data_IF_310550377145
#
_entry.id   IF_310550377145
#
_cell.length_a   1.000
_cell.length_b   1.000
_cell.length_c   1.000
_cell.angle_alpha   90.00
_cell.angle_beta   90.00
_cell.angle_gamma   90.00
#
_symmetry.space_group_name_H-M   'P 1'
#
loop_
_entity.id
_entity.type
_entity.pdbx_description
1 polymer ?
#
# COMPACT_ATOMS: atom_id res chain seq x y z
N UNK A 1 -6.21 18.19 -17.85
CA UNK A 1 -5.25 18.76 -16.50
C UNK A 1 -3.71 17.97 -16.23
N UNK A 2 -2.91 19.69 -15.26
CA UNK A 2 -1.95 19.42 -15.23
C UNK A 2 -1.88 18.66 -13.53
N UNK A 3 -1.66 17.03 -13.13
CA UNK A 3 -2.07 16.73 -11.77
C UNK A 3 -0.95 16.50 -10.98
N UNK A 4 -0.14 16.92 -9.75
CA UNK A 4 0.79 16.42 -9.39
C UNK A 4 0.70 15.36 -8.11
N UNK A 5 1.12 14.12 -8.14
CA UNK A 5 0.99 13.20 -7.03
C UNK A 5 2.34 13.43 -6.19
N UNK A 6 1.47 13.69 -4.75
CA UNK A 6 2.67 13.89 -3.65
C UNK A 6 2.92 12.75 -2.79
N UNK A 7 3.93 11.94 -3.18
CA UNK A 7 3.90 11.07 -2.53
C UNK A 7 5.58 10.61 -2.08
N UNK A 8 5.81 9.46 -1.23
CA UNK A 8 7.05 9.27 -0.24
C UNK A 8 8.08 8.47 -1.23
N UNK A 9 7.05 7.56 -2.36
CA UNK A 9 8.04 6.88 -3.37
C UNK A 9 7.14 6.96 -4.33
N UNK A 10 7.80 6.10 -5.50
CA UNK A 10 7.21 5.43 -6.45
C UNK A 10 8.15 4.17 -7.23
N UNK A 11 7.11 3.37 -7.53
CA UNK A 11 7.80 2.22 -7.60
C UNK A 11 8.33 1.56 -9.00
N UNK A 12 9.85 2.20 -8.61
CA UNK A 12 10.91 2.36 -10.20
C UNK A 12 12.55 2.33 -8.96
N UNK A 13 13.13 2.18 -9.44
CA UNK A 13 14.67 2.57 -9.30
C UNK A 13 14.63 1.97 -7.91
N UNK A 14 14.08 0.58 -7.60
CA UNK A 14 14.50 -0.35 -6.34
C UNK A 14 13.57 0.23 -5.48
N UNK A 15 12.87 0.69 -5.33
CA UNK A 15 11.58 0.83 -4.27
C UNK A 15 10.53 -0.21 -4.79
N UNK A 16 9.80 -0.87 -3.81
CA UNK A 16 9.21 -1.95 -3.93
C UNK A 16 7.77 -2.26 -3.00
N UNK A 17 7.03 -0.71 -2.48
CA UNK A 17 6.02 -0.28 -1.42
C UNK A 17 4.85 -0.47 -2.22
N UNK A 18 4.01 -0.59 -1.52
CA UNK A 18 2.59 -0.50 -2.17
C UNK A 18 2.08 1.22 -2.41
N UNK A 19 2.72 1.79 -1.10
CA UNK A 19 2.58 3.13 -1.62
C UNK A 19 2.90 3.49 -2.94
N UNK A 20 4.05 3.84 -3.80
CA UNK A 20 4.95 3.48 -4.79
C UNK A 20 3.73 2.75 -5.87
N UNK A 21 3.41 1.64 -5.52
CA UNK A 21 3.15 0.84 -6.96
C UNK A 21 1.41 1.98 -6.79
N UNK A 22 0.89 2.11 -5.67
CA UNK A 22 -0.16 2.85 -5.85
C UNK A 22 -0.04 4.12 -7.05
N UNK A 23 0.91 5.04 -6.51
CA UNK A 23 1.57 6.08 -6.91
C UNK A 23 2.09 6.15 -8.58
N UNK A 24 1.93 5.11 -9.15
CA UNK A 24 2.36 4.43 -10.33
C UNK A 24 1.41 4.40 -11.25
N UNK A 25 0.25 3.52 -10.23
CA UNK A 25 -0.80 2.97 -11.41
C UNK A 25 -1.64 4.43 -11.67
N UNK A 26 -2.15 4.88 -10.55
CA UNK A 26 -2.75 6.19 -10.54
C UNK A 26 -2.23 7.35 -11.56
N UNK A 27 -0.57 7.05 -11.40
CA UNK A 27 -0.47 8.23 -12.41
C UNK A 27 -0.10 7.70 -14.15
N UNK A 28 0.40 6.60 -14.21
CA UNK A 28 0.19 6.22 -15.58
C UNK A 28 -1.52 5.90 -15.95
N UNK A 29 -2.23 5.64 -15.48
CA UNK A 29 -3.78 6.04 -15.40
C UNK A 29 -3.85 7.07 -15.96
N UNK A 30 -3.96 8.73 -15.33
CA UNK A 30 -4.47 9.47 -15.34
C UNK A 30 -3.15 10.26 -17.08
N UNK A 31 -2.18 9.69 -17.07
CA UNK A 31 -1.49 9.75 -18.09
C UNK A 31 -1.71 9.17 -19.40
N UNK A 32 -1.95 8.30 -19.47
CA UNK A 32 -2.89 7.41 -20.16
C UNK A 32 -4.52 7.87 -20.76
N UNK A 33 -5.20 9.02 -20.59
CA UNK A 33 -6.14 9.32 -20.38
C UNK A 33 -6.00 11.19 -21.26
N UNK A 34 -4.77 11.40 -20.94
CA UNK A 34 -4.51 12.73 -21.35
C UNK A 34 -3.97 13.87 -20.77
N UNK A 35 -3.75 13.67 -18.95
CA UNK A 35 -3.61 13.85 -18.48
C UNK A 35 -1.89 14.38 -18.32
N UNK A 36 -1.36 15.65 -18.20
CA UNK A 36 0.18 16.01 -17.75
C UNK A 36 0.17 15.62 -16.29
N UNK A 37 1.01 14.28 -15.96
CA UNK A 37 1.70 14.39 -14.44
C UNK A 37 2.43 14.42 -14.07
N UNK A 38 2.90 14.72 -12.60
CA UNK A 38 4.26 15.27 -12.53
C UNK A 38 3.91 14.17 -10.86
N UNK A 39 5.23 13.57 -10.53
CA UNK A 39 5.38 13.23 -9.05
C UNK A 39 6.51 13.85 -8.34
N UNK A 40 6.75 13.83 -7.56
CA UNK A 40 7.51 15.00 -6.95
C UNK A 40 7.56 13.85 -5.15
N UNK A 41 9.21 13.18 -5.57
CA UNK A 41 9.81 12.40 -4.28
C UNK A 41 11.45 12.61 -4.09
N UNK A 42 11.38 11.90 -3.28
CA UNK A 42 13.12 11.75 -2.82
C UNK A 42 13.78 10.81 -3.67
N UNK A 43 14.95 11.54 -4.32
CA UNK A 43 15.82 10.54 -5.10
C UNK A 43 16.02 9.59 -4.44
N UNK A 44 16.29 8.79 -5.33
CA UNK A 44 17.13 7.06 -5.42
C UNK A 44 18.10 6.83 -6.13
N UNK A 45 19.25 6.04 -5.55
CA UNK A 45 20.15 5.57 -6.46
C UNK A 45 20.14 4.92 -7.52
N UNK A 46 20.63 5.70 -8.40
CA UNK A 46 20.09 5.38 -10.17
C UNK A 46 18.99 6.08 -10.81
N UNK A 47 18.27 6.74 -10.19
CA UNK A 47 17.38 8.00 -10.42
C UNK A 47 18.40 9.38 -11.28
N UNK A 48 18.06 9.83 -11.82
CA UNK A 48 18.19 11.13 -12.08
C UNK A 48 17.20 12.60 -11.78
N UNK A 49 17.70 13.39 -11.52
CA UNK A 49 16.66 14.67 -11.03
C UNK A 49 15.44 14.81 -11.63
N UNK A 50 15.37 14.63 -13.29
CA UNK A 50 13.89 14.32 -13.89
C UNK A 50 14.23 13.29 -14.50
N UNK A 51 12.67 12.19 -14.27
CA UNK A 51 12.44 11.24 -15.08
C UNK A 51 11.41 10.84 -15.99
N UNK A 52 11.35 10.01 -16.70
CA UNK A 52 10.09 9.86 -17.71
C UNK A 52 9.71 8.60 -17.16
N UNK A 53 8.05 8.19 -16.39
CA UNK A 53 8.16 7.24 -15.91
C UNK A 53 6.72 6.71 -16.67
N UNK A 54 6.38 5.75 -17.55
CA UNK A 54 4.70 5.45 -18.26
C UNK A 54 4.28 6.83 -18.44
N UNK A 55 4.72 7.84 -19.02
CA UNK A 55 3.81 9.00 -19.21
C UNK A 55 4.06 10.21 -18.38
N UNK A 56 4.49 9.75 -17.08
CA UNK A 56 4.94 10.73 -15.91
C UNK A 56 6.08 11.47 -15.52
N UNK A 57 5.78 12.54 -15.60
CA UNK A 57 7.37 13.33 -15.02
C UNK A 57 7.65 13.24 -13.90
N UNK A 58 8.66 12.30 -13.27
CA UNK A 58 9.21 12.47 -12.07
C UNK A 58 10.27 13.28 -11.63
N UNK A 59 9.84 14.43 -10.87
CA UNK A 59 11.06 14.84 -10.06
C UNK A 59 11.52 14.11 -8.72
N UNK A 60 13.09 13.85 -8.42
CA UNK A 60 13.87 13.37 -7.43
C UNK A 60 14.19 14.88 -6.94
N UNK A 61 14.01 14.97 -5.79
CA UNK A 61 14.79 15.82 -5.04
C UNK A 61 15.43 15.25 -4.41
N UNK A 62 16.86 15.72 -3.68
CA UNK A 62 18.42 15.21 -3.23
C UNK A 62 18.17 14.46 -1.36
N UNK A 63 18.07 13.62 -1.68
CA UNK A 63 18.09 12.30 -0.69
C UNK A 63 19.76 12.89 0.12
N UNK A 64 19.71 13.67 1.44
CA UNK A 64 21.00 13.87 2.07
C UNK A 64 21.46 12.84 2.55
N UNK A 65 21.46 11.60 2.30
CA UNK A 65 22.33 10.27 3.22
C UNK A 65 23.83 11.31 3.60
N UNK A 66 23.53 10.45 4.82
CA UNK A 66 24.82 10.69 5.91
C UNK A 66 24.68 11.62 6.68
N UNK A 67 23.36 12.48 6.70
CA UNK A 67 23.14 13.64 7.81
C UNK A 67 22.33 12.94 8.88
N UNK A 68 22.43 13.90 10.03
CA UNK A 68 21.34 13.36 10.73
C UNK A 68 20.19 13.15 10.05
N UNK A 69 19.66 12.64 10.66
CA UNK A 69 17.91 12.23 10.59
C UNK A 69 16.94 13.25 10.39
N UNK A 70 17.44 14.33 11.25
CA UNK A 70 16.59 15.64 11.43
C UNK A 70 16.92 16.62 10.45
N UNK A 71 18.28 16.62 10.38
CA UNK A 71 18.81 17.52 9.16
C UNK A 71 18.82 17.63 7.98
N UNK A 72 18.76 16.12 7.82
CA UNK A 72 18.74 15.48 6.57
C UNK A 72 16.82 15.86 6.03
N UNK A 73 16.09 15.71 6.65
CA UNK A 73 14.41 15.64 6.69
C UNK A 73 14.22 17.34 6.41
N UNK A 74 15.06 17.92 7.06
CA UNK A 74 14.69 19.29 7.15
C UNK A 74 15.09 20.03 5.79
N UNK A 75 16.58 19.20 5.31
CA UNK A 75 16.91 19.69 3.73
C UNK A 75 16.16 19.49 2.71
N UNK A 76 16.22 17.99 2.79
CA UNK A 76 15.47 17.78 1.60
C UNK A 76 13.34 18.30 1.28
N UNK A 77 12.67 18.77 2.75
CA UNK A 77 11.77 19.68 2.49
C UNK A 77 12.07 21.19 1.65
N UNK A 78 13.01 21.78 1.77
CA UNK A 78 13.80 22.71 1.44
C UNK A 78 13.63 22.67 0.02
N UNK A 79 15.08 21.64 -0.12
CA UNK A 79 15.20 21.19 -1.69
C UNK A 79 13.66 20.88 -2.31
N UNK A 80 12.35 19.85 -1.94
CA UNK A 80 11.52 19.97 -2.27
C UNK A 80 10.51 20.43 -3.04
N UNK A 81 10.79 22.10 -2.26
CA UNK A 81 9.42 22.77 -2.84
C UNK A 81 9.96 23.24 -4.09
N UNK A 82 11.02 23.67 -4.25
CA UNK A 82 11.38 24.21 -6.60
C UNK A 82 10.86 23.35 -6.86
N UNK A 83 10.99 21.77 -6.76
CA UNK A 83 10.49 20.88 -7.27
C UNK A 83 8.96 20.90 -7.62
N UNK A 84 7.97 21.44 -6.23
CA UNK A 84 6.37 21.22 -6.65
C UNK A 84 6.23 22.46 -7.42
N UNK A 85 7.04 23.35 -7.18
CA UNK A 85 6.75 24.83 -8.40
C UNK A 85 6.67 24.80 -9.65
N UNK A 86 8.11 23.71 -10.25
CA UNK A 86 8.66 23.46 -11.52
C UNK A 86 7.28 22.45 -12.22
N UNK A 87 6.32 21.81 -11.01
CA UNK A 87 5.31 20.98 -11.71
C UNK A 87 4.49 21.94 -12.42
N UNK A 88 3.54 23.58 -12.06
CA UNK A 88 3.18 24.15 -11.96
C UNK A 88 1.40 23.38 -12.49
N UNK A 89 1.29 22.29 -11.76
CA UNK A 89 0.53 21.46 -11.18
C UNK A 89 -1.18 22.45 -11.42
N UNK A 90 -2.04 22.28 -11.84
CA UNK A 90 -3.28 22.57 -11.20
C UNK A 90 -4.49 22.06 -10.28
N UNK A 91 -3.99 20.42 -9.75
CA UNK A 91 -4.02 20.07 -8.48
C UNK A 91 -3.03 19.23 -7.79
N UNK A 92 -2.89 19.24 -6.70
CA UNK A 92 -2.13 18.46 -6.08
C UNK A 92 -2.92 17.29 -5.21
N UNK A 93 -2.19 15.98 -5.23
CA UNK A 93 -2.91 14.91 -4.41
C UNK A 93 -2.12 14.29 -3.62
N UNK A 94 -1.95 14.30 -2.42
CA UNK A 94 -0.67 13.49 -1.36
C UNK A 94 -1.85 11.90 -0.88
N UNK A 95 -0.88 10.82 -1.30
CA UNK A 95 -1.50 9.74 -0.86
C UNK A 95 -1.15 9.55 0.46
N UNK A 96 -0.81 9.85 0.74
CA UNK A 96 -0.40 9.85 2.90
C UNK A 96 -0.08 11.45 2.94
N UNK A 97 -0.94 12.05 4.52
CA UNK A 97 -0.38 13.02 5.04
C UNK A 97 0.86 13.18 5.43
N UNK A 98 1.98 13.86 4.96
CA UNK A 98 3.35 13.93 5.50
C UNK A 98 3.78 15.34 5.43
N UNK A 99 4.78 15.62 5.70
CA UNK A 99 5.51 16.63 5.62
C UNK A 99 5.77 17.28 4.18
N UNK A 100 6.01 16.29 3.39
CA UNK A 100 5.51 16.80 2.02
C UNK A 100 4.30 17.43 1.06
N UNK A 101 3.42 16.92 1.99
CA UNK A 101 2.06 17.64 1.75
C UNK A 101 2.00 19.43 2.15
N UNK A 102 2.43 19.01 3.54
CA UNK A 102 3.09 21.03 3.82
C UNK A 102 3.66 21.50 3.17
N UNK A 103 4.91 20.96 2.73
CA UNK A 103 5.72 22.21 1.55
C UNK A 103 4.90 21.85 0.47
N UNK A 104 4.21 20.98 -0.54
CA UNK A 104 3.85 21.11 -1.83
C UNK A 104 2.96 22.26 -1.15
N UNK A 105 1.54 22.58 -0.30
CA UNK A 105 0.62 23.61 0.12
C UNK A 105 1.67 25.05 0.18
N UNK A 106 2.92 25.21 0.88
CA UNK A 106 3.36 26.36 0.78
C UNK A 106 4.10 26.50 -0.22
N UNK A 107 4.05 25.54 -1.21
CA UNK A 107 5.03 26.01 -2.65
C UNK A 107 4.27 26.99 -3.30
N UNK A 108 3.06 25.84 -3.32
CA UNK A 108 1.86 26.29 -4.30
C UNK A 108 0.28 26.66 -3.10
N UNK A 109 0.53 27.46 -2.53
CA UNK A 109 -0.76 28.04 -1.80
C UNK A 109 -1.91 28.15 -2.04
N UNK A 110 -2.19 28.77 -3.75
CA UNK A 110 -3.12 29.34 -4.07
C UNK A 110 -3.94 27.84 -5.16
N UNK A 111 -3.45 26.65 -5.33
CA UNK A 111 -4.06 25.51 -6.08
C UNK A 111 -4.21 24.37 -4.79
N UNK A 112 -5.54 23.93 -5.41
CA UNK A 112 -6.14 22.62 -4.55
C UNK A 112 -5.37 21.74 -4.15
N UNK A 113 -5.17 21.01 -2.45
CA UNK A 113 -4.26 20.38 -2.58
C UNK A 113 -5.22 19.18 -1.74
N UNK A 114 -5.50 17.89 -2.23
CA UNK A 114 -6.28 16.80 -1.52
C UNK A 114 -5.60 15.90 -0.87
N UNK A 115 -6.31 15.17 0.23
CA UNK A 115 -5.41 14.34 1.05
C UNK A 115 -6.06 13.09 0.85
N UNK A 116 -5.52 12.01 0.57
CA UNK A 116 -6.26 10.25 0.93
C UNK A 116 -5.33 9.31 2.07
N UNK A 117 -5.73 9.37 3.36
CA UNK A 117 -5.49 8.59 4.00
C UNK A 117 -5.29 7.09 4.04
N UNK A 118 -3.85 6.89 3.50
CA UNK A 118 -3.87 5.60 3.29
C UNK A 118 -3.04 4.01 3.99
N UNK A 119 -2.48 5.36 5.39
CA UNK A 119 -2.45 4.13 6.17
C UNK A 119 -1.71 5.20 7.74
N UNK A 120 -2.40 5.82 8.09
CA UNK A 120 -2.49 6.45 9.57
C UNK A 120 -1.87 5.28 10.80
N UNK A 121 -0.96 5.74 11.46
CA UNK A 121 -0.67 4.97 12.28
C UNK A 121 -1.09 5.76 13.68
N UNK A 122 -1.72 5.22 14.80
CA UNK A 122 -1.74 5.51 16.03
C UNK A 122 -0.30 4.55 17.48
N UNK A 123 -0.61 4.69 17.93
CA UNK A 123 0.70 4.32 19.21
C UNK A 123 0.06 2.87 19.32
N UNK A 124 -1.14 2.37 18.92
CA UNK A 124 -1.70 0.57 19.64
C UNK A 124 -0.83 -0.42 18.82
N UNK A 125 -1.03 0.56 17.31
CA UNK A 125 -0.64 -0.16 16.25
C UNK A 125 0.99 -0.26 15.89
N UNK A 126 1.65 1.06 16.85
CA UNK A 126 2.84 1.16 16.98
C UNK A 126 3.39 0.39 17.77
N UNK A 127 2.43 -0.05 18.57
CA UNK A 127 2.99 -1.48 20.09
C UNK A 127 2.99 -2.38 19.43
N UNK A 128 1.51 -3.61 18.54
CA UNK A 128 1.84 -4.30 17.83
C UNK A 128 3.34 -4.43 16.69
N UNK A 129 3.68 -3.43 16.15
CA UNK A 129 5.13 -3.13 15.09
C UNK A 129 6.28 -3.43 16.12
N UNK A 130 6.16 -3.03 17.66
CA UNK A 130 7.67 -2.73 18.29
C UNK A 130 7.47 -4.42 19.29
N UNK A 131 6.39 -4.89 19.28
CA UNK A 131 6.55 -6.59 19.73
C UNK A 131 7.16 -7.76 18.76
N UNK A 132 7.41 -7.26 17.70
CA UNK A 132 7.66 -8.05 16.75
C UNK A 132 9.11 -7.77 15.50
N UNK A 133 9.43 -6.12 15.96
CA UNK A 133 10.42 -5.97 15.43
C UNK A 133 11.20 -4.61 16.42
N UNK A 134 12.70 -5.40 16.96
CA UNK A 134 13.37 -4.78 18.32
C UNK A 134 13.65 -3.20 17.49
N UNK A 135 13.24 -3.35 16.30
CA UNK A 135 14.15 -1.97 15.73
C UNK A 135 13.07 -0.65 16.14
N UNK A 136 11.73 -0.67 16.59
CA UNK A 136 10.88 0.25 16.66
C UNK A 136 10.78 0.27 18.76
N UNK A 137 11.60 1.05 18.81
CA UNK A 137 10.99 1.10 20.52
C UNK A 137 9.88 2.56 20.94
N UNK A 138 9.06 2.24 21.44
CA UNK A 138 8.37 3.10 22.00
C UNK A 138 8.42 3.58 23.27
N UNK A 139 9.70 4.49 22.97
CA UNK A 139 10.57 5.39 24.08
C UNK A 139 9.04 6.33 24.63
N UNK A 140 9.82 7.61 25.69
CA UNK A 140 8.26 8.92 25.73
C UNK A 140 9.02 9.42 24.62
N UNK A 141 10.67 9.92 23.97
CA UNK A 141 10.39 10.58 22.90
C UNK A 141 10.15 10.46 22.55
N UNK A 142 9.42 9.10 21.37
CA UNK A 142 8.97 8.38 20.11
C UNK A 142 7.40 9.00 20.39
N UNK A 143 7.00 8.51 21.88
CA UNK A 143 5.81 9.21 21.91
C UNK A 143 5.26 10.93 21.53
N UNK A 144 6.45 11.64 22.19
CA UNK A 144 6.06 12.79 22.39
C UNK A 144 5.94 13.36 20.75
N UNK A 145 6.89 12.71 19.60
CA UNK A 145 7.12 13.28 18.56
C UNK A 145 6.07 12.92 17.78
N UNK A 146 5.53 11.42 18.15
CA UNK A 146 4.51 11.20 16.95
C UNK A 146 2.97 12.55 17.27
N UNK A 147 3.11 12.43 18.61
CA UNK A 147 1.65 13.73 18.86
C UNK A 147 2.40 15.11 18.14
N UNK A 148 3.16 15.35 18.50
CA UNK A 148 3.86 16.70 17.57
C UNK A 148 3.65 16.57 16.35
N UNK A 149 4.26 15.71 15.45
CA UNK A 149 3.79 15.37 14.31
C UNK A 149 2.45 15.75 13.55
N UNK A 150 1.62 14.81 14.27
CA UNK A 150 0.52 14.87 14.17
C UNK A 150 -0.17 16.01 14.17
N UNK A 151 0.24 16.53 14.95
CA UNK A 151 -1.02 18.11 15.36
C UNK A 151 0.35 19.11 14.14
N UNK A 152 0.81 19.02 13.50
CA UNK A 152 1.92 19.62 12.82
C UNK A 152 1.24 19.34 11.78
N UNK A 153 0.89 17.90 11.35
CA UNK A 153 0.17 17.32 9.76
C UNK A 153 -1.23 17.75 10.10
N UNK A 154 -2.16 17.94 11.13
CA UNK A 154 -3.16 18.45 11.48
C UNK A 154 -3.76 19.86 10.37
N UNK A 155 -2.16 20.42 10.39
CA UNK A 155 -2.80 22.33 9.82
C UNK A 155 -2.86 21.45 8.18
N UNK A 156 -1.58 20.69 7.53
CA UNK A 156 -2.08 20.22 5.90
C UNK A 156 -3.62 19.99 5.86
N UNK A 157 -4.02 19.07 6.87
CA UNK A 157 -5.39 18.58 6.72
C UNK A 157 -6.38 19.43 6.61
N UNK A 158 -6.02 20.47 7.81
CA UNK A 158 -6.93 21.72 7.18
C UNK A 158 -7.07 22.50 6.38
N UNK A 159 -6.01 22.63 5.90
CA UNK A 159 -5.61 23.04 4.71
C UNK A 159 -6.25 22.39 3.27
N UNK A 160 -6.12 21.51 3.11
CA UNK A 160 -7.04 20.65 2.01
C UNK A 160 -8.24 20.91 1.52
N UNK A 161 -8.39 20.84 -0.01
CA UNK A 161 -9.83 21.14 -0.51
C UNK A 161 -10.55 20.30 0.06
N UNK A 162 -9.91 18.79 0.23
CA UNK A 162 -10.82 17.73 0.33
C UNK A 162 -9.94 16.50 0.97
N UNK A 163 -10.69 15.51 1.93
CA UNK A 163 -9.80 14.96 2.36
C UNK A 163 -10.15 13.26 2.69
N UNK A 164 -9.80 12.39 2.28
CA UNK A 164 -10.34 10.93 1.90
C UNK A 164 -9.85 10.00 2.84
N UNK A 165 -9.77 8.96 2.68
CA UNK A 165 -9.51 7.53 3.29
C UNK A 165 -9.66 6.32 2.66
N UNK A 166 -8.32 5.65 2.44
CA UNK A 166 -8.68 4.41 1.36
C UNK A 166 -10.00 3.66 1.54
N UNK A 167 -9.99 3.41 2.69
CA UNK A 167 -10.46 2.43 4.04
C UNK A 167 -11.83 3.04 4.46
N UNK A 168 -13.00 2.22 5.22
CA UNK A 168 -13.92 2.85 5.62
C UNK A 168 -13.49 3.09 7.33
N UNK A 169 -13.19 1.75 7.59
CA UNK A 169 -12.51 1.45 8.85
C UNK A 169 -11.29 2.69 9.82
N UNK A 170 -10.58 3.07 8.78
CA UNK A 170 -9.33 4.05 8.75
C UNK A 170 -9.93 5.77 9.09
N UNK A 171 -11.25 6.02 8.97
CA UNK A 171 -11.79 7.63 8.77
C UNK A 171 -11.52 7.76 9.98
N UNK A 172 -12.42 6.66 11.67
CA UNK A 172 -12.38 7.04 12.92
C UNK A 172 -11.15 7.27 12.97
N UNK A 173 -10.38 6.63 12.75
CA UNK A 173 -8.70 6.86 12.91
C UNK A 173 -8.06 8.04 12.69
N UNK A 174 -8.11 8.35 10.97
CA UNK A 174 -7.66 9.68 10.42
C UNK A 174 -8.24 10.80 10.89
N UNK A 175 -9.69 10.83 11.93
CA UNK A 175 -10.29 12.43 12.33
C UNK A 175 -10.02 12.48 13.54
N UNK A 176 -9.71 10.95 14.33
CA UNK A 176 -8.78 11.16 16.11
C UNK A 176 -7.28 11.28 15.48
N UNK A 177 -6.74 11.21 15.06
CA UNK A 177 -4.97 11.55 14.78
C UNK A 177 -4.82 12.65 14.28
N UNK A 178 -5.71 13.40 13.23
CA UNK A 178 -5.61 14.42 12.95
C UNK A 178 -6.44 15.84 13.24
N UNK A 179 -7.21 15.39 14.42
CA UNK A 179 -7.93 16.41 15.16
C UNK A 179 -9.18 16.79 13.73
N UNK A 180 -9.83 16.24 13.08
CA UNK A 180 -10.66 16.45 11.73
C UNK A 180 -11.96 16.78 12.34
N UNK A 181 -12.47 18.13 11.64
CA UNK A 181 -13.67 18.51 12.14
C UNK A 181 -14.62 17.61 11.18
N UNK A 182 -14.54 17.12 10.32
CA UNK A 182 -15.62 16.45 9.21
C UNK A 182 -14.88 15.22 9.09
N UNK A 183 -15.47 14.14 9.06
CA UNK A 183 -14.99 12.46 8.19
C UNK A 183 -14.42 12.58 7.29
N UNK A 184 -13.03 12.16 6.51
CA UNK A 184 -12.74 12.10 5.29
C UNK A 184 -13.85 11.29 4.65
N UNK A 185 -14.14 11.59 3.30
CA UNK A 185 -14.51 10.48 2.33
C UNK A 185 -14.11 9.08 1.57
N UNK A 186 -14.71 8.15 1.31
CA UNK A 186 -14.35 7.11 1.13
C UNK A 186 -13.39 6.57 -0.36
N UNK A 187 -12.23 6.93 -0.72
CA UNK A 187 -11.71 6.76 -1.81
C UNK A 187 -10.83 5.80 -2.46
N UNK A 188 -11.24 4.29 -2.83
CA UNK A 188 -10.90 3.48 -2.86
C UNK A 188 -9.38 3.62 -4.10
N UNK A 189 -8.35 2.66 -3.32
CA UNK A 189 -7.19 2.12 -4.00
C UNK A 189 -8.07 1.63 -5.15
N UNK A 190 -7.18 1.90 -6.45
CA UNK A 190 -7.46 0.74 -7.94
C UNK A 190 -6.49 -0.53 -7.73
N UNK A 191 -7.26 -1.39 -8.25
CA UNK A 191 -6.61 -2.87 -8.77
C UNK A 191 -7.16 -3.13 -10.33
N UNK A 192 -5.67 -3.61 -10.86
CA UNK A 192 -6.21 -4.12 -12.11
C UNK A 192 -6.76 -5.58 -11.81
N UNK A 193 -7.92 -5.55 -12.28
CA UNK A 193 -9.23 -7.02 -12.52
C UNK A 193 -8.64 -7.90 -14.38
N UNK A 194 -8.49 -8.54 -14.08
CA UNK A 194 -7.89 -9.61 -15.57
C UNK A 194 -9.12 -9.69 -15.86
N UNK A 195 -9.14 -9.09 -16.98
CA UNK A 195 -10.82 -10.04 -18.57
C UNK A 195 -10.58 -11.21 -18.94
N UNK A 196 -9.45 -12.06 -17.82
CA UNK A 196 -9.53 -13.26 -19.02
C UNK A 196 -10.15 -14.15 -17.81
N UNK A 197 -10.56 -15.12 -18.50
CA UNK A 197 -11.32 -17.07 -17.50
C UNK A 197 -9.83 -17.14 -16.90
N UNK A 198 -10.39 -17.31 -15.07
CA UNK A 198 -9.37 -17.43 -14.13
C UNK A 198 -9.33 -18.77 -14.33
N UNK A 199 -7.88 -19.66 -13.74
CA UNK A 199 -7.51 -21.53 -13.78
C UNK A 199 -6.87 -21.05 -12.70
N UNK A 200 -8.05 -21.97 -11.40
CA UNK A 200 -7.32 -22.52 -10.50
C UNK A 200 -6.74 -23.41 -10.34
N UNK A 201 -5.30 -23.66 -9.88
CA UNK A 201 -4.58 -24.86 -9.35
C UNK A 201 -5.48 -26.29 -9.30
N UNK A 202 -5.35 -27.49 -9.71
CA UNK A 202 -5.96 -28.22 -9.45
C UNK A 202 -5.85 -29.07 -8.54
N UNK A 203 -4.94 -28.57 -7.52
CA UNK A 203 -4.53 -29.14 -6.38
C UNK A 203 -4.09 -27.64 -5.39
N UNK A 204 -4.46 -28.29 -3.74
CA UNK A 204 -4.53 -26.75 -2.75
C UNK A 204 -3.33 -25.96 -3.31
N UNK A 205 -3.50 -24.78 -3.22
CA UNK A 205 -1.96 -23.47 -3.44
C UNK A 205 -2.64 -22.35 -2.91
N UNK A 206 -1.55 -22.35 -2.13
CA UNK A 206 -1.61 -21.04 -1.25
C UNK A 206 -0.53 -20.42 -1.83
N UNK A 207 -0.61 -18.80 -1.42
CA UNK A 207 0.40 -18.06 -1.84
C UNK A 207 0.43 -16.77 -0.47
N UNK A 208 1.65 -15.94 -0.59
CA UNK A 208 1.94 -15.29 0.22
C UNK A 208 2.59 -14.06 -0.80
N UNK A 209 2.55 -12.46 -0.25
CA UNK A 209 2.81 -11.64 -1.10
C UNK A 209 2.78 -10.69 -0.23
N UNK A 210 4.38 -9.92 0.08
CA UNK A 210 4.60 -8.88 0.77
C UNK A 210 5.70 -8.89 1.22
N UNK A 211 6.15 -7.92 1.03
CA UNK A 211 7.72 -7.97 1.43
C UNK A 211 7.87 -8.68 3.01
N UNK A 212 9.12 -9.48 3.06
CA UNK A 212 9.48 -10.25 4.27
C UNK A 212 10.43 -9.58 5.28
N UNK A 213 9.27 -8.19 6.25
CA UNK A 213 9.70 -7.66 6.97
C UNK A 213 9.16 -8.24 8.17
N UNK A 214 9.63 -8.09 9.47
CA UNK A 214 9.62 -8.91 10.61
C UNK A 214 8.07 -8.47 11.29
N UNK A 215 7.23 -7.34 10.50
CA UNK A 215 6.05 -7.11 10.52
C UNK A 215 4.84 -8.20 10.00
N UNK A 216 5.53 -8.55 9.05
CA UNK A 216 4.62 -9.53 8.21
C UNK A 216 4.87 -11.20 8.03
N UNK A 217 5.74 -11.14 8.63
CA UNK A 217 5.84 -12.53 10.03
C UNK A 217 6.12 -13.85 8.74
N UNK A 218 6.69 -13.88 7.51
CA UNK A 218 6.43 -14.56 6.80
C UNK A 218 6.94 -16.23 7.57
N UNK A 219 7.68 -16.52 7.92
CA UNK A 219 8.23 -17.47 9.47
C UNK A 219 7.12 -18.21 9.21
N UNK A 220 5.47 -17.74 9.64
CA UNK A 220 4.48 -18.46 10.05
C UNK A 220 3.94 -19.21 8.60
N UNK A 221 3.98 -18.28 7.41
CA UNK A 221 3.67 -18.94 6.32
C UNK A 221 4.49 -19.94 5.86
N UNK A 222 6.08 -20.41 6.24
CA UNK A 222 6.55 -21.19 6.03
C UNK A 222 6.52 -22.33 7.40
N UNK A 223 6.20 -22.04 8.35
CA UNK A 223 5.35 -23.00 8.96
C UNK A 223 4.49 -23.49 8.61
N UNK A 224 3.39 -23.14 7.93
CA UNK A 224 2.41 -24.00 7.45
C UNK A 224 2.73 -24.73 6.31
N UNK A 225 3.89 -23.99 5.47
CA UNK A 225 4.31 -25.24 4.44
C UNK A 225 4.93 -26.56 5.06
N UNK A 226 5.52 -26.40 6.20
CA UNK A 226 6.16 -27.49 7.10
C UNK A 226 5.42 -28.37 7.50
N UNK A 227 4.45 -27.77 8.10
CA UNK A 227 2.90 -28.64 8.56
C UNK A 227 1.76 -29.28 7.52
N UNK A 228 2.03 -28.81 5.90
CA UNK A 228 1.00 -29.30 5.16
C UNK A 228 1.12 -29.51 4.45
N UNK A 229 1.99 -30.65 3.91
CA UNK A 229 3.19 -31.24 2.98
C UNK A 229 2.24 -31.25 1.70
N UNK A 230 1.26 -31.60 1.47
CA UNK A 230 -0.01 -31.60 0.50
C UNK A 230 -0.77 -29.96 -0.14
N UNK A 231 0.15 -29.41 0.46
CA UNK A 231 -0.61 -27.53 -0.20
C UNK A 231 0.57 -27.25 -0.51
N UNK A 232 0.52 -26.47 -2.14
CA UNK A 232 1.62 -26.18 -2.56
C UNK A 232 2.05 -24.56 -2.15
N UNK A 233 2.86 -24.21 -1.05
CA UNK A 233 2.77 -23.22 -1.17
C UNK A 233 3.68 -21.86 -1.75
N UNK A 234 3.71 -20.58 -1.54
CA UNK A 234 4.52 -20.13 -2.97
C UNK A 234 4.57 -18.94 -2.45
N UNK A 235 5.57 -17.94 -2.02
CA UNK A 235 6.08 -17.15 -1.16
C UNK A 235 6.54 -15.88 -2.01
N UNK A 236 5.90 -14.83 -2.49
CA UNK A 236 6.23 -13.95 -3.55
C UNK A 236 6.98 -12.89 -2.55
N UNK A 237 8.33 -12.33 -2.95
CA UNK A 237 8.55 -10.91 -2.16
C UNK A 237 10.17 -11.90 -1.61
N UNK A 238 10.55 -10.62 -0.95
CA UNK A 238 11.74 -10.53 -0.39
C UNK A 238 12.07 -9.42 1.24
N UNK A 239 13.20 -10.24 2.00
CA UNK A 239 13.57 -8.43 2.90
C UNK A 239 14.66 -7.76 2.54
N UNK A 240 14.49 -6.36 2.89
CA UNK A 240 15.10 -5.62 2.93
C UNK A 240 16.43 -5.41 3.05
N UNK A 241 16.55 -6.07 4.60
CA UNK A 241 17.76 -6.64 5.17
C UNK A 241 18.61 -7.87 4.27
N UNK A 242 19.84 -7.61 3.73
CA UNK A 242 20.30 -8.78 3.00
C UNK A 242 20.02 -10.11 3.97
N UNK A 243 21.11 -10.28 5.30
CA UNK A 243 21.67 -10.93 6.51
C UNK A 243 19.79 -11.43 6.45
N UNK A 244 18.61 -10.90 6.67
CA UNK A 244 17.47 -11.62 7.09
C UNK A 244 16.92 -12.28 5.89
N UNK A 245 17.11 -11.86 4.59
CA UNK A 245 17.00 -12.51 3.39
C UNK A 245 17.22 -13.55 3.42
N UNK A 246 18.56 -13.60 3.20
CA UNK A 246 19.44 -14.91 3.16
C UNK A 246 19.32 -16.28 4.08
N UNK A 247 18.57 -15.67 5.65
CA UNK A 247 18.32 -16.47 6.21
C UNK A 247 16.87 -17.45 5.85
N UNK A 248 16.13 -16.27 5.79
CA UNK A 248 14.82 -16.76 5.04
C UNK A 248 14.58 -17.72 3.82
N UNK A 249 15.87 -17.81 2.46
CA UNK A 249 15.98 -18.11 1.85
C UNK A 249 16.48 -19.57 2.15
N UNK A 250 17.45 -19.45 2.99
CA UNK A 250 17.86 -20.68 3.22
C UNK A 250 16.83 -21.27 4.11
N UNK A 251 16.35 -21.26 4.77
CA UNK A 251 14.98 -21.87 5.50
C UNK A 251 14.07 -22.46 4.30
N UNK A 252 13.56 -21.73 3.51
CA UNK A 252 12.50 -22.07 2.01
C UNK A 252 12.97 -22.97 1.94
N UNK A 253 14.49 -22.64 0.57
CA UNK A 253 14.77 -24.14 0.43
C UNK A 253 15.23 -25.22 0.85
N UNK A 254 15.05 -25.61 2.31
CA UNK A 254 14.88 -26.80 3.15
C UNK A 254 13.52 -27.21 3.34
N UNK A 255 12.48 -26.78 2.77
CA UNK A 255 10.76 -27.08 2.68
C UNK A 255 10.41 -27.69 0.80
N UNK A 256 9.64 -28.71 1.06
CA UNK A 256 9.86 -29.48 -0.07
C UNK A 256 8.82 -28.50 -0.91
N UNK A 257 7.32 -28.35 -0.16
CA UNK A 257 6.70 -27.79 -0.97
C UNK A 257 5.75 -26.70 -0.97
N UNK A 258 7.42 -25.41 -0.73
CA UNK A 258 7.04 -23.96 -0.62
C UNK A 258 8.60 -23.59 -1.59
N UNK A 259 7.79 -22.77 -2.49
CA UNK A 259 8.10 -21.63 -3.77
C UNK A 259 8.66 -20.65 -3.45
N UNK A 260 10.20 -19.88 -3.09
CA UNK A 260 10.54 -18.84 -2.92
C UNK A 260 10.60 -17.71 -4.04
N UNK A 261 9.64 -16.89 -4.70
CA UNK A 261 10.10 -16.51 -5.87
C UNK A 261 11.04 -15.51 -5.86
N UNK A 262 11.01 -14.92 -5.20
CA UNK A 262 11.79 -13.12 -4.49
C UNK A 262 10.42 -12.62 -4.89
N UNK A 263 11.14 -11.34 -5.71
CA UNK A 263 10.52 -10.18 -6.68
C UNK A 263 9.96 -10.81 -8.26
N UNK A 264 8.56 -10.42 -7.69
CA UNK A 264 7.96 -11.01 -9.33
C UNK A 264 7.91 -9.75 -10.27
N UNK A 265 7.66 -10.14 -11.14
CA UNK A 265 6.69 -9.54 -12.48
C UNK A 265 5.31 -9.25 -12.07
N UNK A 266 4.39 -8.04 -12.89
CA UNK A 266 3.12 -7.96 -12.42
C UNK A 266 2.46 -9.44 -13.46
N UNK A 267 2.94 -9.87 -14.54
CA UNK A 267 2.67 -10.94 -15.10
C UNK A 267 2.90 -12.30 -14.27
N UNK A 268 3.67 -12.20 -13.46
CA UNK A 268 3.99 -13.64 -12.73
C UNK A 268 3.19 -13.93 -11.84
N UNK A 269 3.50 -12.55 -11.01
CA UNK A 269 2.34 -12.59 -9.58
C UNK A 269 0.79 -12.42 -10.12
N UNK A 270 0.24 -11.88 -11.47
CA UNK A 270 -1.42 -12.38 -11.69
C UNK A 270 -1.32 -13.86 -12.06
N UNK A 271 -0.01 -14.70 -12.49
CA UNK A 271 -0.53 -16.20 -12.68
C UNK A 271 -0.42 -16.76 -11.70
N UNK A 272 0.45 -16.62 -10.45
CA UNK A 272 0.56 -17.12 -8.91
C UNK A 272 -0.60 -17.03 -8.55
N UNK A 273 -1.11 -15.30 -8.39
CA UNK A 273 -2.24 -15.16 -7.66
C UNK A 273 -3.65 -16.15 -8.19
N UNK A 274 -3.88 -15.86 -9.72
CA UNK A 274 -4.95 -17.04 -10.71
C UNK A 274 -4.87 -18.22 -10.40
N UNK A 275 -3.22 -19.24 -10.04
CA UNK A 275 -3.80 -20.00 -9.49
C UNK A 275 -4.06 -20.56 -8.15
N UNK A 276 -3.90 -19.73 -7.11
CA UNK A 276 -3.93 -20.31 -6.01
C UNK A 276 -5.19 -19.82 -5.55
N UNK A 277 -5.48 -21.14 -4.34
CA UNK A 277 -7.06 -21.27 -3.69
C UNK A 277 -7.00 -20.06 -2.76
N UNK A 278 -5.83 -19.78 -1.95
CA UNK A 278 -5.65 -18.34 -0.98
C UNK A 278 -4.59 -17.89 -0.63
N UNK A 279 -4.94 -17.26 -0.81
CA UNK A 279 -3.49 -15.50 -0.06
C UNK A 279 -3.89 -15.97 1.69
N UNK A 280 -2.66 -16.12 1.87
CA UNK A 280 -2.11 -15.75 3.32
C UNK A 280 -1.34 -14.69 3.94
N UNK A 281 -1.81 -14.20 4.89
CA UNK A 281 -1.39 -12.86 5.59
C UNK A 281 -1.33 -12.90 6.58
N UNK A 282 -0.16 -12.99 7.32
CA UNK A 282 0.30 -13.27 8.87
C UNK A 282 0.88 -12.18 9.67
N UNK A 283 0.56 -10.64 8.91
CA UNK A 283 1.00 -9.18 9.44
C UNK A 283 0.26 -9.66 10.43
N UNK A 284 1.12 -8.71 11.43
CA UNK A 284 0.38 -8.52 13.14
C UNK A 284 -0.49 -7.05 12.82
N UNK A 285 0.03 -6.37 11.65
CA UNK A 285 -1.05 -4.80 11.17
C UNK A 285 -1.10 -4.88 9.64
N UNK A 286 -1.97 -4.36 9.49
CA UNK A 286 -2.68 -4.22 8.11
C UNK A 286 -3.36 -2.37 8.15
N UNK A 287 -2.85 -1.50 7.14
CA UNK A 287 -4.44 -1.05 6.80
C UNK A 287 -5.12 -1.70 5.35
N UNK A 288 -5.12 -1.25 4.41
CA UNK A 288 -5.97 -1.80 3.76
C UNK A 288 -4.31 -2.77 2.35
N UNK A 289 -4.21 -3.38 2.59
CA UNK A 289 -3.13 -4.08 1.88
C UNK A 289 -3.58 -4.43 0.05
N UNK A 290 -2.59 -3.57 -0.55
CA UNK A 290 -3.00 -4.32 -1.93
C UNK A 290 -3.29 -5.18 -2.26
N UNK A 291 -2.39 -6.24 -1.95
CA UNK A 291 -2.47 -7.63 -2.26
C UNK A 291 -3.63 -8.45 -1.90
N UNK A 292 -4.47 -7.62 -0.76
CA UNK A 292 -5.51 -8.53 -0.65
C UNK A 292 -6.85 -7.80 -1.82
N UNK A 293 -6.67 -6.76 -2.50
CA UNK A 293 -7.16 -6.40 -3.46
C UNK A 293 -7.26 -7.41 -4.94
N UNK A 294 -5.51 -7.67 -4.92
CA UNK A 294 -4.98 -8.11 -6.18
C UNK A 294 -5.43 -9.47 -5.97
N UNK A 295 -5.68 -10.19 -4.75
CA UNK A 295 -5.69 -11.74 -4.70
C UNK A 295 -7.10 -11.73 -4.98
N UNK A 296 -8.28 -10.80 -4.25
CA UNK A 296 -9.64 -11.14 -4.79
C UNK A 296 -9.86 -10.99 -5.79
N UNK A 297 -9.24 -9.91 -7.02
CA UNK A 297 -9.42 -9.56 -8.23
C UNK A 297 -9.27 -10.86 -9.25
N UNK A 298 -8.41 -11.86 -8.50
CA UNK A 298 -8.11 -13.04 -8.73
C UNK A 298 -8.83 -14.34 -8.49
N UNK A 299 -9.78 -14.09 -7.84
CA UNK A 299 -10.97 -14.86 -7.14
C UNK A 299 -9.97 -15.89 -5.97
N UNK A 300 -9.00 -15.00 -5.70
CA UNK A 300 -8.04 -15.80 -4.31
C UNK A 300 -8.83 -14.95 -3.06
N UNK A 301 -9.57 -15.99 -2.46
CA UNK A 301 -9.65 -15.77 -0.52
C UNK A 301 -8.48 -15.74 -0.03
N UNK A 302 -8.89 -14.92 1.38
CA UNK A 302 -7.85 -14.32 2.31
C UNK A 302 -7.82 -15.01 3.57
N UNK A 303 -6.87 -15.35 3.64
CA UNK A 303 -6.57 -15.95 5.30
C UNK A 303 -5.40 -14.93 5.97
N UNK A 304 -6.17 -14.16 6.71
CA UNK A 304 -5.60 -12.97 7.88
C UNK A 304 -6.10 -13.15 9.22
N UNK A 305 -5.09 -12.80 10.32
CA UNK A 305 -5.89 -12.28 11.05
C UNK A 305 -6.14 -10.61 11.14
N UNK A 306 -6.12 -10.08 10.31
CA UNK A 306 -6.29 -8.69 9.98
C UNK A 306 -7.70 -8.59 8.84
N UNK A 307 -8.46 -7.91 9.34
CA UNK A 307 -9.42 -8.07 8.63
C UNK A 307 -10.05 -5.93 8.22
N UNK A 308 -9.51 -5.88 7.48
CA UNK A 308 -9.57 -4.21 6.98
C UNK A 308 -10.64 -4.31 6.28
N UNK A 309 -11.99 -3.34 6.52
CA UNK A 309 -13.31 -2.78 6.32
C UNK A 309 -14.18 -4.48 5.64
N UNK A 310 -13.96 -5.75 7.17
CA UNK A 310 -14.54 -7.17 6.94
C UNK A 310 -14.41 -7.79 5.61
N UNK A 311 -12.83 -7.61 4.96
CA UNK A 311 -13.06 -8.65 3.85
C UNK A 311 -12.51 -9.59 4.21
N UNK A 312 -11.47 -9.88 5.00
CA UNK A 312 -11.14 -11.28 5.15
C UNK A 312 -12.50 -11.94 5.92
N UNK A 313 -13.26 -11.42 6.52
CA UNK A 313 -14.48 -12.15 6.93
C UNK A 313 -15.21 -12.43 5.76
N UNK A 314 -15.47 -11.69 5.21
CA UNK A 314 -16.28 -11.67 4.10
C UNK A 314 -16.12 -12.83 2.65
N UNK A 315 -15.21 -12.65 2.54
CA UNK A 315 -14.34 -12.86 0.95
C UNK A 315 -13.19 -14.17 1.57
N UNK A 316 -13.11 -14.11 2.73
CA UNK A 316 -12.04 -15.57 3.00
C UNK A 316 -12.17 -15.62 4.21
N UNK A 317 -11.21 -15.96 5.55
CA UNK A 317 -11.48 -16.72 6.35
C UNK A 317 -10.25 -15.61 7.78
N UNK A 318 -11.22 -15.08 8.88
CA UNK A 318 -10.25 -14.33 9.78
C UNK A 318 -9.51 -15.20 10.71
N UNK A 319 -8.26 -15.25 11.22
CA UNK A 319 -7.86 -16.30 11.91
C UNK A 319 -7.66 -15.10 13.29
N UNK A 320 -7.77 -16.31 14.25
CA UNK A 320 -7.38 -15.41 15.84
C UNK A 320 -6.75 -16.50 16.71
N UNK A 321 -5.56 -16.02 17.36
CA UNK A 321 -4.94 -16.22 17.98
C UNK A 321 -3.62 -16.87 17.72
N UNK A 322 -3.60 -16.26 15.94
CA UNK A 322 -2.52 -16.88 14.86
C UNK A 322 -2.68 -18.53 14.45
N UNK A 323 -3.93 -18.78 14.82
CA UNK A 323 -4.04 -20.13 14.23
C UNK A 323 -4.63 -20.36 13.32
N UNK A 324 -3.44 -19.94 11.88
CA UNK A 324 -3.16 -19.94 10.74
C UNK A 324 -3.47 -21.16 10.03
N UNK A 325 -3.11 -22.43 10.91
CA UNK A 325 -3.52 -23.87 10.49
C UNK A 325 -4.38 -24.15 10.23
N UNK A 326 -5.63 -24.09 11.68
CA UNK A 326 -7.13 -24.66 11.05
C UNK A 326 -7.49 -23.48 10.73
N UNK A 327 -7.27 -22.39 10.40
CA UNK A 327 -7.78 -21.07 9.33
C UNK A 327 -7.46 -21.72 8.05
N UNK A 328 -6.62 -22.48 7.61
CA UNK A 328 -6.38 -22.83 6.22
C UNK A 328 -7.12 -24.29 6.05
N UNK A 329 -7.38 -24.96 7.02
CA UNK A 329 -8.04 -25.89 7.11
C UNK A 329 -9.30 -25.90 6.68
N UNK A 330 -10.09 -24.68 7.40
CA UNK A 330 -11.19 -23.96 7.57
C UNK A 330 -11.50 -23.48 5.79
N UNK A 331 -11.07 -23.32 5.65
CA UNK A 331 -11.17 -22.34 4.35
C UNK A 331 -10.99 -23.35 3.17
N UNK A 332 -9.92 -23.77 2.73
CA UNK A 332 -9.76 -25.45 2.01
C UNK A 332 -10.87 -26.49 1.96
N UNK A 333 -11.53 -26.50 2.75
CA UNK A 333 -12.56 -27.79 3.22
C UNK A 333 -13.98 -27.40 2.34
N UNK A 334 -13.63 -28.29 1.44
CA UNK A 334 -14.55 -28.42 0.20
C UNK A 334 -14.35 -27.08 -0.99
N UNK A 335 -15.59 -26.90 -1.35
CA UNK A 335 -15.43 -25.94 -2.69
C UNK A 335 -16.10 -24.52 -2.16
N UNK A 336 -16.44 -24.14 -1.01
CA UNK A 336 -16.67 -22.76 -0.70
C UNK A 336 -15.61 -21.45 -0.55
N UNK A 337 -14.25 -21.69 -1.11
CA UNK A 337 -13.54 -21.11 -0.91
C UNK A 337 -13.70 -20.11 -2.54
N UNK A 338 -13.91 -21.49 -3.37
CA UNK A 338 -14.36 -21.01 -4.58
C UNK A 338 -15.52 -19.83 -4.77
N UNK A 339 -15.91 -19.80 -4.05
CA UNK A 339 -17.38 -18.74 -3.92
C UNK A 339 -16.75 -17.73 -3.27
N UNK A 340 -16.61 -17.69 -2.10
CA UNK A 340 -15.74 -16.75 -1.36
C UNK A 340 -14.96 -16.17 -2.37
N UNK A 341 -14.11 -16.35 -3.24
CA UNK A 341 -13.18 -15.98 -4.40
C UNK A 341 -13.98 -15.35 -5.62
N UNK A 342 -14.78 -15.95 -5.80
CA UNK A 342 -16.00 -14.81 -6.56
C UNK A 342 -16.58 -13.88 -6.11
N UNK A 343 -17.43 -13.81 -5.23
CA UNK A 343 -17.92 -13.08 -3.92
C UNK A 343 -16.86 -11.67 -4.10
N UNK A 344 -15.57 -12.25 -3.43
CA UNK A 344 -14.69 -11.31 -3.24
C UNK A 344 -13.89 -10.00 -4.66
N UNK A 345 -13.77 -11.05 -6.23
CA UNK A 345 -13.24 -10.39 -7.21
C UNK A 345 -14.91 -9.56 -7.87
N UNK A 346 -16.24 -9.77 -7.81
CA UNK A 346 -17.37 -9.06 -8.01
C UNK A 346 -17.52 -7.59 -7.17
N UNK A 347 -17.23 -7.71 -5.85
CA UNK A 347 -16.30 -6.56 -5.06
C UNK A 347 -15.50 -5.76 -5.19
N UNK A 348 -14.24 -6.22 -6.02
CA UNK A 348 -13.41 -5.68 -6.38
C UNK A 348 -13.67 -4.89 -7.41
N UNK A 349 -14.05 -5.82 -8.51
CA UNK A 349 -15.16 -5.18 -10.05
C UNK A 349 -16.00 -3.69 -9.56
N UNK A 350 -16.54 -3.54 -8.67
CA UNK A 350 -17.41 -2.70 -8.46
C UNK A 350 -16.89 -1.44 -7.91
N UNK A 351 -15.76 -1.80 -6.77
CA UNK A 351 -15.30 -0.56 -5.81
C UNK A 351 -14.06 -0.56 -6.51
N UNK A 352 -13.05 -1.17 -6.68
CA UNK A 352 -11.77 -1.19 -6.67
C UNK A 352 -11.22 -1.23 -7.97
N UNK A 353 -12.14 -1.46 -9.26
CA UNK A 353 -11.60 -1.48 -10.56
C UNK A 353 -10.80 -0.40 -10.80
N UNK A 354 -9.43 -0.19 -11.72
CA UNK A 354 -8.83 0.71 -11.79
C UNK A 354 -9.76 2.00 -13.10
N UNK A 355 -10.49 1.55 -13.92
CA UNK A 355 -11.15 2.39 -14.63
C UNK A 355 -11.77 3.30 -13.88
N UNK A 356 -12.79 2.59 -12.83
CA UNK A 356 -13.96 3.41 -12.32
C UNK A 356 -13.47 3.96 -11.14
N UNK A 357 -11.91 4.00 -10.23
CA UNK A 357 -11.71 4.41 -9.65
C UNK A 357 -10.72 5.56 -10.12
N UNK A 358 -9.90 5.61 -11.39
CA UNK A 358 -9.80 6.70 -11.92
C UNK A 358 -10.28 7.58 -12.51
N UNK A 359 -11.77 7.00 -13.03
CA UNK A 359 -12.59 8.37 -13.63
C UNK A 359 -13.26 8.98 -12.08
N UNK A 360 -13.36 8.41 -10.83
CA UNK A 360 -13.66 9.01 -9.58
C UNK A 360 -12.78 10.22 -9.06
N UNK A 361 -11.33 10.03 -9.12
CA UNK A 361 -10.61 11.10 -8.68
C UNK A 361 -10.22 12.15 -9.96
N UNK A 362 -10.63 11.34 -11.41
CA UNK A 362 -10.73 12.98 -12.41
C UNK A 362 -12.13 13.81 -12.13
N UNK A 363 -13.49 13.35 -11.97
CA UNK A 363 -14.21 13.68 -10.91
C UNK A 363 -14.17 14.51 -10.02
N UNK A 364 -13.52 13.98 -9.00
CA UNK A 364 -13.23 14.96 -7.92
C UNK A 364 -12.39 15.81 -8.42
N UNK A 365 -11.10 15.44 -9.13
CA UNK A 365 -10.16 16.71 -9.05
C UNK A 365 -11.19 18.01 -9.79
N UNK A 366 -11.58 17.91 -11.03
CA UNK A 366 -12.61 18.36 -11.44
C UNK A 366 -13.95 19.27 -10.51
N UNK A 367 -14.07 18.81 -10.16
CA UNK A 367 -15.23 19.75 -9.03
C UNK A 367 -14.58 20.34 -8.06
N UNK A 368 -13.34 20.24 -7.79
CA UNK A 368 -12.89 20.86 -6.63
C UNK A 368 -11.90 21.95 -7.58
N UNK A 369 -11.78 21.77 -9.04
CA UNK A 369 -11.41 23.25 -10.08
C UNK A 369 -12.26 24.32 -10.33
N UNK A 370 -13.55 23.58 -10.11
CA UNK A 370 -14.88 24.01 -10.71
C UNK A 370 -15.16 24.92 -10.01
N UNK A 371 -14.57 24.82 -8.52
CA UNK A 371 -15.32 25.31 -7.09
C UNK A 371 -16.34 24.56 -6.34
N UNK A 372 -16.90 23.51 -7.11
CA UNK A 372 -17.78 22.63 -6.53
C UNK A 372 -17.87 22.07 -5.36
N UNK A 373 -18.03 22.02 -3.97
CA UNK A 373 -17.82 21.77 -2.99
C UNK A 373 -18.37 20.20 -2.34
#
# INVERSE_FOLDING_TARGET
>A
MRICLVSPEVFAWGYHGGFGFLTRTLGREFASRGHEVSVVTPRRGGQGEVESLDGMTVYGFPDHEGKSRALRSFLSRLDSMGYYRKTDADVFHSEAVSYNTLVAQMAMPQRPHLITFQDPYDLDEWQKIARVDPRYRLTPAFRSRLIIENLVLSRACRRAASLYAQARFLVPKARRLFRLEKDPAFLPNPVEVPRRTLRKAGNPTACFLARWDPQKRVELFFGLAEAYPDVEFIAMGRSHDPASDAVLRKRCAGIPNLTCTGFVSEDEKSRILERSWALVNTSVREALPVSFLEALAHETPILSGEDPDGLTSSFGRRVQDDDYGRGLEDLLKGDGWRERGRLGRRYVEEVHEVGRVVDRHLDIYEGVLEGRR
#
